data_IF_228414101234
#
_entry.id   IF_228414101234
#
_cell.length_a   1.000
_cell.length_b   1.000
_cell.length_c   1.000
_cell.angle_alpha   90.00
_cell.angle_beta   90.00
_cell.angle_gamma   90.00
#
_symmetry.space_group_name_H-M   'P 1'
#
loop_
_entity.id
_entity.type
_entity.pdbx_description
1 polymer ?
#
# COMPACT_ATOMS: atom_id res chain seq x y z
N UNK A 1 -15.11 -1.04 -20.28
CA UNK A 1 -14.80 -0.04 -19.34
C UNK A 1 -14.80 1.42 -20.40
N UNK A 2 -15.85 2.52 -19.77
CA UNK A 2 -14.98 3.89 -20.71
C UNK A 2 -13.46 4.26 -20.19
N UNK A 3 -12.54 5.64 -21.61
CA UNK A 3 -11.73 5.29 -22.04
C UNK A 3 -11.98 6.75 -20.56
N UNK A 4 -12.41 7.42 -20.00
CA UNK A 4 -12.73 8.35 -18.62
C UNK A 4 -12.10 6.78 -17.43
N UNK A 5 -13.42 6.13 -17.18
CA UNK A 5 -12.63 5.14 -16.37
C UNK A 5 -11.58 4.42 -16.25
N UNK A 6 -10.78 4.11 -17.65
CA UNK A 6 -9.24 3.42 -17.73
C UNK A 6 -8.64 4.63 -16.78
N UNK A 7 -8.58 5.61 -17.58
CA UNK A 7 -7.59 7.10 -17.36
C UNK A 7 -7.76 7.43 -15.47
N UNK A 8 -9.30 7.39 -15.12
CA UNK A 8 -9.37 7.78 -13.38
C UNK A 8 -8.35 6.69 -12.52
N UNK A 9 -9.02 5.03 -12.92
CA UNK A 9 -8.78 4.14 -12.64
C UNK A 9 -6.86 4.22 -12.50
N UNK A 10 -6.29 4.33 -13.76
CA UNK A 10 -4.69 4.39 -14.15
C UNK A 10 -3.82 5.34 -12.76
N UNK A 11 -4.83 6.79 -12.72
CA UNK A 11 -4.48 7.39 -12.04
C UNK A 11 -4.01 7.18 -10.55
N UNK A 12 -5.43 6.40 -9.70
CA UNK A 12 -5.63 6.11 -8.50
C UNK A 12 -5.00 4.74 -8.24
N UNK A 13 -4.45 3.77 -9.22
CA UNK A 13 -3.26 3.02 -9.45
C UNK A 13 -1.87 3.55 -9.06
N UNK A 14 -1.52 4.78 -9.86
CA UNK A 14 -0.38 5.19 -9.33
C UNK A 14 -0.25 6.21 -8.31
N UNK A 15 -1.00 6.59 -7.49
CA UNK A 15 -1.27 7.46 -6.46
C UNK A 15 -0.65 6.72 -5.21
N UNK A 16 -1.70 5.35 -5.45
CA UNK A 16 -1.54 4.54 -4.52
C UNK A 16 -0.39 3.59 -4.45
N UNK A 17 0.64 3.74 -5.74
CA UNK A 17 2.04 3.31 -6.22
C UNK A 17 2.91 4.85 -5.61
N UNK A 18 2.35 5.85 -5.52
CA UNK A 18 3.48 6.47 -4.95
C UNK A 18 3.26 7.19 -3.70
N UNK A 19 1.89 7.03 -2.73
CA UNK A 19 1.95 6.96 -1.55
C UNK A 19 2.44 5.40 -0.33
N UNK A 20 2.45 4.34 -1.24
CA UNK A 20 3.02 3.43 -0.74
C UNK A 20 4.25 3.37 -0.53
N UNK A 21 5.09 3.87 -2.02
CA UNK A 21 6.74 4.26 -1.93
C UNK A 21 7.12 5.55 -0.70
N UNK A 22 6.30 6.79 -0.97
CA UNK A 22 6.83 7.29 0.07
C UNK A 22 7.56 7.13 1.36
N UNK A 23 7.13 6.14 2.02
CA UNK A 23 7.93 6.04 3.46
C UNK A 23 9.25 5.57 2.91
N UNK A 24 9.66 4.85 2.00
CA UNK A 24 10.87 3.86 1.56
C UNK A 24 11.68 5.48 1.01
N UNK A 25 11.03 5.93 0.33
CA UNK A 25 11.66 7.25 -0.81
C UNK A 25 12.03 8.35 0.60
N UNK A 26 10.87 8.68 1.63
CA UNK A 26 11.31 9.39 3.12
C UNK A 26 12.81 8.46 4.06
N UNK A 27 12.35 7.08 4.11
CA UNK A 27 13.62 6.30 4.74
C UNK A 27 14.98 6.73 4.02
N UNK A 28 15.56 6.65 2.64
CA UNK A 28 16.52 6.85 1.80
C UNK A 28 16.78 8.26 1.73
N UNK A 29 16.44 9.33 2.13
CA UNK A 29 16.27 10.67 1.89
C UNK A 29 16.96 10.96 3.28
N UNK A 30 16.43 10.17 4.35
CA UNK A 30 16.49 10.75 5.87
C UNK A 30 17.35 9.30 6.46
N UNK A 31 18.24 8.99 5.46
CA UNK A 31 19.17 7.95 6.38
C UNK A 31 20.65 8.92 6.93
N UNK A 32 20.33 8.74 8.09
CA UNK A 32 21.27 9.62 8.73
C UNK A 32 23.05 9.05 8.42
N UNK A 33 23.79 10.64 7.41
CA UNK A 33 24.69 10.16 7.43
C UNK A 33 25.99 9.44 8.55
N UNK A 34 26.16 8.51 7.85
CA UNK A 34 26.95 7.28 8.36
C UNK A 34 28.15 8.33 9.35
N UNK A 35 28.61 9.72 9.08
CA UNK A 35 29.22 10.30 9.50
C UNK A 35 29.63 10.10 10.59
N UNK A 36 28.06 10.40 11.86
CA UNK A 36 27.68 10.56 13.59
C UNK A 36 27.95 9.36 14.08
N UNK A 37 28.10 7.88 13.37
CA UNK A 37 28.89 7.20 14.00
C UNK A 37 30.28 6.98 14.79
N UNK A 38 30.16 7.59 16.24
CA UNK A 38 31.77 7.50 16.90
C UNK A 38 31.35 5.99 17.17
N UNK A 39 32.45 5.35 17.50
CA UNK A 39 32.68 3.89 17.37
C UNK A 39 32.33 3.35 18.97
N UNK A 40 31.30 2.66 18.93
CA UNK A 40 30.82 2.27 20.30
C UNK A 40 29.61 2.75 20.73
N UNK A 41 29.00 3.89 20.29
CA UNK A 41 27.64 4.32 20.86
C UNK A 41 26.68 2.83 19.93
N UNK A 42 25.87 2.38 21.33
CA UNK A 42 24.42 1.49 20.57
C UNK A 42 23.58 2.79 19.83
N UNK A 43 23.58 2.19 18.69
CA UNK A 43 22.57 3.13 17.79
C UNK A 43 21.11 2.72 18.23
N UNK A 44 21.18 3.90 19.16
CA UNK A 44 19.71 4.12 19.71
C UNK A 44 18.48 4.17 18.37
N UNK A 45 17.34 3.24 17.89
CA UNK A 45 16.60 3.68 17.02
C UNK A 45 16.09 4.13 17.34
N UNK A 46 15.77 5.67 16.75
CA UNK A 46 15.06 6.82 16.57
C UNK A 46 13.44 6.65 16.50
N UNK A 47 13.40 5.79 17.14
CA UNK A 47 11.79 5.27 16.88
C UNK A 47 11.10 4.58 17.91
N UNK A 48 10.90 5.34 19.13
CA UNK A 48 10.57 4.54 20.72
C UNK A 48 9.43 4.20 20.29
N UNK A 49 9.50 2.77 20.23
CA UNK A 49 8.41 1.92 20.32
C UNK A 49 7.96 1.84 21.90
N UNK A 50 6.67 3.18 21.86
CA UNK A 50 6.32 3.36 23.64
C UNK A 50 5.05 2.92 23.74
N UNK A 51 4.60 2.17 22.85
CA UNK A 51 3.19 1.55 23.19
C UNK A 51 2.91 0.26 22.29
N UNK A 52 4.38 -0.81 22.41
CA UNK A 52 3.68 -2.33 22.23
C UNK A 52 3.73 -3.00 23.54
N UNK A 53 2.43 -3.95 23.26
CA UNK A 53 2.67 -5.06 24.71
C UNK A 53 3.60 -6.02 24.62
N UNK A 54 4.31 -6.25 25.43
CA UNK A 54 5.55 -6.48 25.93
C UNK A 54 5.42 -8.29 25.27
N UNK A 55 4.81 -8.60 24.43
CA UNK A 55 5.40 -9.79 23.85
C UNK A 55 5.72 -10.04 22.27
N UNK A 56 5.99 -8.32 21.85
CA UNK A 56 6.01 -8.72 20.76
C UNK A 56 7.53 -8.82 20.41
N UNK A 57 7.88 -9.64 19.50
CA UNK A 57 9.39 -9.82 18.94
C UNK A 57 9.60 -8.17 18.44
N UNK A 58 10.80 -7.35 18.86
CA UNK A 58 10.95 -6.11 18.21
C UNK A 58 11.12 -6.48 16.49
N UNK A 59 10.66 -5.00 15.93
CA UNK A 59 10.43 -5.28 14.32
C UNK A 59 9.73 -6.58 13.80
N UNK A 60 8.88 -7.25 14.21
CA UNK A 60 7.42 -7.64 13.64
C UNK A 60 6.91 -7.03 13.07
N UNK A 61 6.35 -5.67 13.42
CA UNK A 61 5.43 -4.38 12.91
C UNK A 61 6.25 -3.42 11.85
N UNK A 62 7.27 -3.59 11.65
CA UNK A 62 8.30 -3.48 11.09
C UNK A 62 7.91 -4.05 9.53
N UNK A 63 8.39 -5.46 9.71
CA UNK A 63 8.48 -6.77 8.99
C UNK A 63 7.05 -6.72 8.52
N UNK A 64 6.06 -6.59 9.11
CA UNK A 64 4.72 -6.67 8.43
C UNK A 64 4.50 -5.65 7.65
N UNK A 65 4.68 -4.05 7.86
CA UNK A 65 4.58 -3.09 6.92
C UNK A 65 4.99 -3.35 6.11
N UNK A 66 6.38 -3.75 6.00
CA UNK A 66 7.57 -4.07 4.62
C UNK A 66 6.69 -5.00 3.91
N UNK A 67 6.36 -6.20 4.23
CA UNK A 67 5.58 -7.01 3.59
C UNK A 67 4.16 -6.48 2.94
N UNK A 68 3.68 -6.03 3.68
CA UNK A 68 2.06 -5.45 3.34
C UNK A 68 2.19 -3.96 2.16
N UNK A 69 3.28 -3.32 2.32
CA UNK A 69 3.33 -2.19 1.48
C UNK A 69 3.52 -2.94 0.28
N UNK A 70 4.80 -3.86 -0.19
CA UNK A 70 5.34 -4.70 -0.88
C UNK A 70 4.05 -5.18 -1.69
N UNK A 71 2.88 -6.12 -1.08
CA UNK A 71 2.05 -6.70 -1.59
C UNK A 71 1.02 -5.72 -2.26
N UNK A 72 0.98 -4.89 -1.53
CA UNK A 72 -0.55 -3.87 -2.33
C UNK A 72 0.41 -3.32 -3.61
N UNK A 73 2.11 -2.73 -3.25
CA UNK A 73 2.66 -2.33 -4.42
C UNK A 73 2.33 -3.36 -5.66
N UNK A 74 2.77 -4.39 -5.31
CA UNK A 74 2.71 -5.83 -6.73
C UNK A 74 1.51 -5.60 -6.91
N UNK A 75 0.33 -5.88 -5.99
CA UNK A 75 -1.09 -6.03 -6.44
C UNK A 75 -1.49 -4.80 -7.81
N UNK A 76 -1.24 -3.61 -7.24
CA UNK A 76 -1.46 -2.31 -7.97
C UNK A 76 -0.70 -2.24 -9.36
N UNK A 77 0.83 -2.67 -9.46
CA UNK A 77 1.59 -2.38 -10.30
C UNK A 77 1.00 -3.15 -11.33
N UNK A 78 0.61 -4.32 -11.16
CA UNK A 78 0.07 -5.91 -11.48
C UNK A 78 -1.44 -5.38 -12.38
N UNK A 79 -2.04 -4.85 -11.55
CA UNK A 79 -3.86 -4.55 -11.99
C UNK A 79 -3.20 -2.98 -13.32
N UNK A 80 -2.19 -2.76 -13.26
CA UNK A 80 -2.21 -1.64 -15.09
C UNK A 80 -2.03 -2.69 -15.58
N UNK A 81 -1.27 -3.68 -15.93
CA UNK A 81 -1.28 -4.76 -17.13
C UNK A 81 -2.61 -5.30 -17.70
N UNK A 82 -4.08 -5.72 -17.06
CA UNK A 82 -5.24 -6.28 -17.23
C UNK A 82 -5.69 -4.73 -17.32
N UNK A 83 -5.62 -3.59 -16.66
CA UNK A 83 -6.60 -2.43 -17.06
C UNK A 83 -5.89 -1.55 -18.67
N UNK A 84 -5.02 -2.16 -19.68
CA UNK A 84 -4.17 -1.23 -20.09
C UNK A 84 -4.75 -2.51 -21.80
N UNK A 85 -4.03 -3.88 -21.27
CA UNK A 85 -4.02 -4.87 -22.00
C UNK A 85 -5.04 -5.58 -22.54
N UNK A 86 -6.52 -5.44 -21.27
CA UNK A 86 -7.88 -6.58 -20.96
C UNK A 86 -8.90 -5.56 -20.70
N UNK A 87 -8.88 -4.20 -21.21
CA UNK A 87 -9.66 -3.70 -20.34
C UNK A 87 -11.36 -3.57 -19.95
N UNK A 88 -11.69 -4.91 -20.37
CA UNK A 88 -13.04 -6.09 -20.14
C UNK A 88 -12.76 -7.37 -19.05
N UNK A 89 -11.47 -7.95 -18.89
CA UNK A 89 -11.45 -8.57 -17.74
C UNK A 89 -11.59 -8.07 -16.51
N UNK A 90 -12.49 -8.56 -15.75
CA UNK A 90 -12.75 -8.19 -13.86
C UNK A 90 -12.40 -9.12 -13.19
N UNK A 91 -11.70 -10.44 -13.56
CA UNK A 91 -10.91 -11.06 -12.56
C UNK A 91 -9.84 -10.93 -11.75
N UNK A 92 -9.22 -9.80 -12.15
CA UNK A 92 -7.94 -9.08 -11.53
C UNK A 92 -8.58 -8.05 -10.11
N UNK A 93 -10.23 -7.92 -10.07
CA UNK A 93 -10.74 -7.40 -8.84
C UNK A 93 -10.73 -7.72 -7.85
N UNK A 94 -10.96 -9.22 -8.04
CA UNK A 94 -10.88 -10.31 -6.68
C UNK A 94 -9.61 -10.16 -6.10
N UNK A 95 -8.48 -10.56 -6.55
CA UNK A 95 -7.43 -10.82 -6.15
C UNK A 95 -7.12 -8.96 -5.70
N UNK A 96 -7.15 -8.18 -6.36
CA UNK A 96 -6.58 -6.98 -6.09
C UNK A 96 -7.44 -6.31 -4.53
N UNK A 97 -8.44 -6.70 -4.65
CA UNK A 97 -9.93 -6.50 -3.21
C UNK A 97 -9.70 -7.49 -2.30
N UNK A 98 -9.05 -8.65 -2.62
CA UNK A 98 -8.75 -9.57 -1.25
C UNK A 98 -7.23 -9.23 -0.67
N UNK A 99 -6.13 -8.71 -1.62
CA UNK A 99 -5.13 -8.52 -1.09
C UNK A 99 -5.29 -6.85 -0.27
N UNK A 100 -6.02 -5.89 -0.82
CA UNK A 100 -6.28 -4.76 0.24
C UNK A 100 -7.20 -4.57 1.21
N UNK A 101 -8.55 -5.81 1.84
CA UNK A 101 -8.94 -6.12 2.90
C UNK A 101 -7.59 -6.93 3.87
N UNK A 102 -7.15 -7.64 3.39
CA UNK A 102 -5.95 -8.34 4.33
C UNK A 102 -5.32 -7.74 4.54
N UNK A 103 -4.50 -6.73 3.94
CA UNK A 103 -3.64 -5.25 4.29
C UNK A 103 -4.36 -3.95 5.27
N UNK A 104 -6.01 -4.35 4.66
CA UNK A 104 -6.60 -3.03 5.84
C UNK A 104 -6.11 -3.93 7.26
N UNK A 105 -6.78 -5.68 7.12
CA UNK A 105 -6.61 -6.14 8.27
C UNK A 105 -5.45 -6.39 9.57
N UNK A 106 -4.37 -6.45 8.20
CA UNK A 106 -2.95 -6.55 8.75
C UNK A 106 -2.63 -5.18 9.59
N UNK A 107 -3.03 -3.84 9.13
CA UNK A 107 -2.81 -2.85 9.42
C UNK A 107 -3.87 -2.39 10.67
N UNK A 108 -4.83 -2.47 10.38
CA UNK A 108 -5.73 -2.51 11.94
C UNK A 108 -4.94 -3.28 12.89
N UNK A 109 -4.88 -4.78 13.11
CA UNK A 109 -3.99 -5.70 14.16
C UNK A 109 -2.91 -4.98 14.32
N UNK A 110 -2.01 -4.47 13.58
CA UNK A 110 -0.59 -3.33 13.74
C UNK A 110 -1.03 -2.07 14.07
N UNK A 111 -1.57 -1.77 14.40
CA UNK A 111 -1.87 -0.09 14.87
C UNK A 111 -0.90 1.01 13.36
N UNK A 112 -1.81 0.34 12.64
CA UNK A 112 -0.96 1.16 11.26
C UNK A 112 -2.53 1.82 10.78
N UNK A 113 -2.82 3.00 10.94
CA UNK A 113 -4.42 3.42 10.74
C UNK A 113 -3.65 4.13 9.38
N UNK A 114 -2.92 4.85 8.36
CA UNK A 114 -2.38 5.02 7.07
C UNK A 114 -2.66 4.07 6.39
N UNK A 115 -1.87 2.83 6.74
CA UNK A 115 -1.87 1.70 5.69
C UNK A 115 -3.42 1.20 5.87
N UNK A 116 -4.10 0.85 6.80
CA UNK A 116 -5.36 0.53 6.89
C UNK A 116 -6.25 1.40 5.84
N UNK A 117 -6.06 2.66 6.29
CA UNK A 117 -7.13 3.98 5.46
C UNK A 117 -6.81 3.68 3.84
N UNK A 118 -5.87 3.70 3.54
CA UNK A 118 -5.11 3.69 2.08
C UNK A 118 -5.91 2.08 1.39
N UNK A 119 -5.11 1.31 2.43
CA UNK A 119 -5.85 -0.44 2.24
C UNK A 119 -7.58 -0.55 1.72
N UNK A 120 -8.29 0.09 2.98
CA UNK A 120 -9.38 0.03 2.59
C UNK A 120 -10.21 1.04 1.40
N UNK A 121 -9.61 2.60 1.64
CA UNK A 121 -9.83 2.95 0.46
C UNK A 121 -9.79 2.26 -1.05
N UNK A 122 -8.92 1.76 -1.08
CA UNK A 122 -7.97 0.71 -2.15
C UNK A 122 -9.26 -0.17 -2.33
N UNK A 123 -9.60 -0.83 -1.30
CA UNK A 123 -10.32 -2.17 -1.44
C UNK A 123 -11.65 -1.68 -2.05
N UNK A 124 -12.34 -0.55 -1.31
CA UNK A 124 -13.69 0.10 -1.77
C UNK A 124 -13.67 0.85 -3.34
N UNK A 125 -12.76 1.58 -3.19
CA UNK A 125 -12.88 2.99 -4.34
C UNK A 125 -12.56 1.80 -5.59
N UNK A 126 -11.38 0.82 -5.89
CA UNK A 126 -11.39 0.46 -7.07
C UNK A 126 -12.13 -0.56 -7.44
N UNK A 127 -12.88 -1.59 -6.90
CA UNK A 127 -13.78 -2.21 -7.11
C UNK A 127 -15.24 -1.33 -7.54
N UNK A 128 -15.50 -0.62 -7.11
CA UNK A 128 -16.45 0.37 -7.30
C UNK A 128 -16.53 1.37 -8.23
N UNK A 129 -15.34 1.55 -9.04
CA UNK A 129 -15.17 1.89 -10.32
C UNK A 129 -14.93 1.62 -11.61
N UNK A 130 -14.74 -0.31 -10.82
CA UNK A 130 -14.49 -1.17 -12.38
C UNK A 130 -15.60 -1.70 -12.42
N UNK A 131 -16.38 -2.03 -11.14
CA UNK A 131 -17.94 -2.82 -11.36
C UNK A 131 -19.09 -1.87 -11.69
N UNK A 132 -18.97 -0.41 -11.28
CA UNK A 132 -20.30 0.30 -11.85
C UNK A 132 -20.76 0.12 -13.24
N UNK A 133 -22.01 -0.02 -13.00
CA UNK A 133 -22.71 -0.20 -14.53
C UNK A 133 -22.36 1.17 -15.32
N UNK A 134 -21.98 0.85 -16.55
CA UNK A 134 -21.54 1.56 -17.90
C UNK A 134 -23.53 2.44 -17.73
N UNK A 135 -23.01 3.50 -17.97
CA UNK A 135 -24.45 4.80 -18.13
C UNK A 135 -24.99 4.04 -19.98
N UNK A 136 -26.20 3.95 -20.22
CA UNK A 136 -26.62 3.55 -21.47
C UNK A 136 -26.46 4.69 -22.17
N UNK A 137 -26.01 5.60 -22.70
CA UNK A 137 -25.51 6.23 -23.79
C UNK A 137 -24.75 6.82 -23.99
N UNK A 138 -23.42 6.36 -23.45
CA UNK A 138 -22.27 6.11 -24.22
C UNK A 138 -21.53 5.18 -25.29
#
# INVERSE_FOLDING_TARGET
MSKWRRVILTLLLIVEMAVTLLPVVRGLLIEPSAADVSPGGRVRPVIEEHDVPVWQPVGLRQGVLLATTMLMLVTAASALAPVWLRPKARTWVATFTGTHVAAAGLGWVHGLPLLTLLATVSAVGVPLLVLAPQRRGE
#
